data_IF_219217002986
#
_entry.id   IF_219217002986
#
_cell.length_a   1.000
_cell.length_b   1.000
_cell.length_c   1.000
_cell.angle_alpha   90.00
_cell.angle_beta   90.00
_cell.angle_gamma   90.00
#
_symmetry.space_group_name_H-M   'P 1'
#
loop_
_entity.id
_entity.type
_entity.pdbx_description
1 polymer ?
#
# COMPACT_ATOMS: atom_id res chain seq x y z
N UNK A 1 -4.31 13.35 -4.05
CA UNK A 1 -4.62 12.89 -5.52
C UNK A 1 -4.76 11.68 -6.02
N UNK A 2 -3.48 10.71 -5.30
CA UNK A 2 -3.43 9.41 -5.82
C UNK A 2 -4.66 8.50 -4.99
N UNK A 3 -5.33 8.76 -4.08
CA UNK A 3 -6.15 8.08 -3.32
C UNK A 3 -7.68 8.62 -4.13
N UNK A 4 -8.00 9.40 -4.40
CA UNK A 4 -9.12 10.44 -5.16
C UNK A 4 -8.85 9.36 -6.71
N UNK A 5 -7.96 9.39 -7.29
CA UNK A 5 -7.83 8.78 -8.48
C UNK A 5 -7.74 6.88 -8.24
N UNK A 6 -8.03 6.35 -7.17
CA UNK A 6 -8.59 5.13 -7.02
C UNK A 6 -10.35 5.25 -6.61
N UNK A 7 -10.47 6.38 -6.05
CA UNK A 7 -11.87 5.88 -5.71
C UNK A 7 -12.66 6.25 -7.28
N UNK A 8 -12.17 7.38 -8.13
CA UNK A 8 -12.23 7.72 -9.17
C UNK A 8 -12.81 6.37 -9.98
N UNK A 9 -11.52 5.87 -10.16
CA UNK A 9 -11.28 4.49 -10.90
C UNK A 9 -12.48 3.59 -11.04
N UNK A 10 -13.37 3.48 -9.55
CA UNK A 10 -14.06 2.52 -9.18
C UNK A 10 -15.72 3.22 -9.48
N UNK A 11 -15.67 5.08 -8.97
CA UNK A 11 -16.93 5.00 -8.84
C UNK A 11 -17.22 5.82 -10.26
N UNK A 12 -16.43 5.72 -11.36
CA UNK A 12 -16.79 6.16 -12.01
C UNK A 12 -17.51 5.01 -13.34
N UNK A 13 -17.26 3.81 -12.96
CA UNK A 13 -18.00 2.18 -13.27
C UNK A 13 -19.83 3.13 -13.38
N UNK A 14 -20.53 3.07 -15.11
CA UNK A 14 -21.99 3.33 -14.47
C UNK A 14 -22.47 2.22 -14.09
N UNK A 15 -22.05 0.98 -13.64
CA UNK A 15 -22.55 -0.34 -12.73
C UNK A 15 -22.31 0.49 -11.08
N UNK A 16 -21.77 1.20 -11.10
CA UNK A 16 -21.59 1.56 -9.77
C UNK A 16 -22.73 2.56 -9.37
N UNK A 17 -23.63 3.28 -9.72
CA UNK A 17 -24.50 3.87 -9.65
C UNK A 17 -24.40 4.45 -8.32
N UNK A 18 -23.63 5.32 -7.76
CA UNK A 18 -23.33 6.20 -6.63
C UNK A 18 -23.74 4.79 -4.97
N UNK A 19 -23.10 4.02 -5.55
CA UNK A 19 -23.13 2.90 -4.74
C UNK A 19 -24.26 2.21 -4.57
N UNK A 20 -25.51 2.42 -5.24
CA UNK A 20 -26.56 1.29 -5.15
C UNK A 20 -26.51 0.65 -6.26
N UNK A 21 -25.25 0.27 -6.45
CA UNK A 21 -25.52 -1.63 -7.25
C UNK A 21 -26.07 -3.00 -6.28
N UNK A 22 -26.43 -3.65 -7.12
CA UNK A 22 -27.77 -4.43 -6.74
C UNK A 22 -26.42 -5.74 -6.67
N UNK A 23 -25.14 -5.90 -7.00
CA UNK A 23 -24.43 -6.76 -7.65
C UNK A 23 -22.97 -6.47 -7.37
N UNK A 24 -22.42 -7.02 -6.38
CA UNK A 24 -20.81 -5.80 -6.23
C UNK A 24 -19.42 -6.54 -7.73
N UNK A 25 -20.51 -7.67 -8.57
CA UNK A 25 -19.74 -7.88 -9.47
C UNK A 25 -20.03 -7.64 -11.21
N UNK A 26 -21.67 -6.45 -11.06
CA UNK A 26 -21.79 -5.70 -11.81
C UNK A 26 -20.38 -4.64 -12.13
N UNK A 27 -19.61 -4.46 -11.18
CA UNK A 27 -18.65 -2.89 -11.30
C UNK A 27 -17.25 -3.34 -11.21
N UNK A 28 -16.82 -4.64 -12.19
CA UNK A 28 -16.04 -5.21 -12.73
C UNK A 28 -15.02 -4.44 -13.26
N UNK A 29 -15.22 -3.03 -14.35
CA UNK A 29 -15.20 -2.45 -15.12
C UNK A 29 -13.95 -1.33 -14.03
N UNK A 30 -14.36 -0.72 -12.87
CA UNK A 30 -13.88 -0.21 -12.10
C UNK A 30 -13.10 -1.00 -11.29
N UNK A 31 -13.21 -2.02 -10.71
CA UNK A 31 -12.68 -2.81 -10.30
C UNK A 31 -11.17 -2.94 -10.69
N UNK A 32 -11.09 -3.11 -12.05
CA UNK A 32 -9.92 -3.43 -12.89
C UNK A 32 -9.49 -2.59 -12.62
N UNK A 33 -9.81 -1.34 -13.10
CA UNK A 33 -9.05 -0.16 -13.76
C UNK A 33 -8.16 -0.13 -11.69
N UNK A 34 -9.27 -0.02 -11.05
CA UNK A 34 -8.45 0.30 -9.60
C UNK A 34 -7.22 -1.20 -9.44
N UNK A 35 -7.49 -1.67 -10.01
CA UNK A 35 -6.03 -3.13 -9.61
C UNK A 35 -5.11 -2.47 -10.71
N UNK A 36 -5.41 -1.98 -11.29
CA UNK A 36 -4.33 -1.81 -12.58
C UNK A 36 -3.59 -0.39 -12.08
N UNK A 37 -4.29 0.64 -11.80
CA UNK A 37 -3.98 1.79 -10.72
C UNK A 37 -2.59 1.10 -9.49
N UNK A 38 -3.33 0.34 -8.81
CA UNK A 38 -2.41 -0.61 -7.96
C UNK A 38 -1.88 -1.40 -8.47
N UNK A 39 -1.47 -1.69 -9.82
CA UNK A 39 -0.16 -2.53 -9.95
C UNK A 39 0.84 -1.63 -10.37
N UNK A 40 0.43 -0.50 -10.87
CA UNK A 40 1.17 0.12 -10.95
C UNK A 40 1.74 1.64 -10.10
N UNK A 41 1.17 1.84 -8.94
CA UNK A 41 1.74 2.52 -7.93
C UNK A 41 2.89 1.61 -6.94
N UNK A 42 2.10 -0.01 -6.69
CA UNK A 42 2.08 -1.05 -5.38
C UNK A 42 3.49 -1.65 -5.72
N UNK A 43 3.64 -1.91 -7.34
CA UNK A 43 4.99 -2.93 -7.69
C UNK A 43 5.72 -1.64 -8.29
N UNK A 44 7.01 -2.34 -8.16
CA UNK A 44 8.07 -1.80 -8.74
C UNK A 44 8.52 -2.16 -10.22
N UNK A 45 9.12 -0.66 -11.37
CA UNK A 45 9.73 -1.67 -12.54
C UNK A 45 10.71 -2.49 -12.59
N UNK A 46 11.19 -2.66 -11.40
CA UNK A 46 12.29 -3.92 -11.21
C UNK A 46 11.55 -5.13 -12.01
N UNK A 47 10.32 -5.17 -11.09
CA UNK A 47 9.90 -6.13 -10.64
C UNK A 47 9.17 -6.77 -12.17
N UNK A 48 8.95 -5.70 -13.42
CA UNK A 48 8.64 -6.12 -14.82
C UNK A 48 9.68 -6.40 -15.51
N UNK A 49 10.77 -5.34 -15.53
CA UNK A 49 11.75 -5.26 -15.91
C UNK A 49 12.52 -7.26 -15.92
N UNK A 50 12.76 -7.47 -14.70
CA UNK A 50 13.44 -8.98 -14.20
C UNK A 50 12.49 -9.67 -14.77
N UNK A 51 11.66 -9.83 -15.38
CA UNK A 51 10.38 -10.92 -14.98
C UNK A 51 9.89 -11.53 -13.18
N UNK A 52 10.32 -10.60 -12.74
CA UNK A 52 10.29 -11.10 -11.41
C UNK A 52 8.71 -12.40 -10.69
N UNK A 53 7.41 -11.76 -11.26
CA UNK A 53 6.60 -12.24 -11.29
C UNK A 53 6.43 -13.98 -12.00
N UNK A 54 7.16 -14.19 -12.60
CA UNK A 54 7.61 -15.67 -12.65
C UNK A 54 7.95 -16.84 -11.68
N UNK A 55 8.46 -15.95 -10.74
CA UNK A 55 8.89 -16.66 -9.74
C UNK A 55 7.33 -17.07 -8.52
N UNK A 56 6.45 -16.47 -8.77
CA UNK A 56 4.55 -16.91 -8.54
C UNK A 56 4.17 -17.76 -9.58
N UNK A 57 5.08 -18.15 -10.69
CA UNK A 57 4.42 -19.20 -11.79
C UNK A 57 3.46 -18.70 -12.72
N UNK A 58 3.63 -17.45 -13.55
CA UNK A 58 2.80 -16.64 -14.10
C UNK A 58 3.58 -16.52 -15.41
N UNK A 59 3.00 -16.72 -16.64
CA UNK A 59 3.33 -16.83 -18.13
C UNK A 59 3.94 -15.62 -18.42
N UNK A 60 3.47 -14.46 -18.40
CA UNK A 60 3.75 -13.05 -18.90
C UNK A 60 3.28 -11.82 -17.67
N UNK A 61 3.81 -10.66 -17.71
CA UNK A 61 3.52 -9.56 -16.58
C UNK A 61 1.48 -9.37 -17.39
N UNK A 62 1.24 -9.37 -18.62
CA UNK A 62 -0.40 -9.73 -18.43
C UNK A 62 -0.97 -10.63 -17.77
N UNK A 63 -0.88 -11.59 -17.62
CA UNK A 63 -1.36 -13.29 -16.78
C UNK A 63 -0.96 -12.81 -15.61
N UNK A 64 0.35 -12.36 -14.87
CA UNK A 64 0.40 -12.22 -13.73
C UNK A 64 -0.04 -10.68 -13.23
N UNK A 65 -0.60 -9.81 -14.01
CA UNK A 65 -1.73 -8.93 -14.17
C UNK A 65 -3.27 -9.00 -13.50
N UNK A 66 -3.65 -9.41 -14.29
CA UNK A 66 -4.89 -10.23 -14.38
C UNK A 66 -5.29 -11.42 -13.33
N UNK A 67 -4.36 -12.46 -13.70
CA UNK A 67 -4.73 -13.66 -12.56
C UNK A 67 -4.01 -13.24 -11.19
N UNK A 68 -3.16 -12.47 -10.48
CA UNK A 68 -2.89 -11.57 -9.04
C UNK A 68 -3.49 -11.20 -8.72
N UNK A 69 -3.53 -9.93 -9.90
CA UNK A 69 -3.96 -8.28 -9.22
C UNK A 69 -5.13 -7.98 -9.35
N UNK A 70 -5.74 -8.53 -10.93
CA UNK A 70 -7.18 -7.95 -11.16
C UNK A 70 -8.38 -9.16 -10.11
N UNK A 71 -7.76 -10.07 -10.14
CA UNK A 71 -8.42 -11.09 -9.76
C UNK A 71 -8.64 -10.87 -7.70
N UNK A 72 -7.59 -10.48 -7.01
CA UNK A 72 -7.78 -10.08 -5.68
C UNK A 72 -9.09 -8.61 -6.35
N UNK A 73 -8.63 -8.17 -6.60
CA UNK A 73 -9.77 -7.22 -6.76
C UNK A 73 -11.23 -7.20 -6.78
N UNK A 74 -11.69 -7.81 -7.88
CA UNK A 74 -12.67 -8.56 -8.11
C UNK A 74 -13.57 -9.32 -7.30
N UNK A 75 -12.74 -9.72 -6.56
CA UNK A 75 -13.45 -10.51 -4.83
C UNK A 75 -14.07 -9.40 -4.16
N UNK A 76 -13.66 -8.27 -4.42
CA UNK A 76 -13.74 -7.14 -3.51
C UNK A 76 -14.59 -6.58 -3.99
N UNK A 77 -15.86 -6.02 -2.47
CA UNK A 77 -16.91 -4.84 -2.60
C UNK A 77 -16.47 -4.09 -2.71
N UNK A 78 -17.06 -3.22 -3.99
CA UNK A 78 -17.10 -1.48 -4.12
C UNK A 78 -16.84 -0.06 -3.65
N UNK A 79 -17.74 -0.70 -2.50
CA UNK A 79 -18.23 0.06 -1.70
C UNK A 79 -17.20 -0.06 -0.49
N UNK A 80 -17.04 -0.73 0.09
CA UNK A 80 -16.25 -1.44 0.92
C UNK A 80 -14.53 -0.74 0.30
N UNK A 81 -14.17 -1.02 -0.64
CA UNK A 81 -12.89 -0.55 -1.03
C UNK A 81 -13.06 1.47 -1.03
N UNK A 82 -13.88 1.75 -1.67
CA UNK A 82 -14.43 3.21 -1.36
C UNK A 82 -14.27 3.79 0.13
N UNK A 83 -15.08 2.75 1.18
CA UNK A 83 -14.88 3.00 2.09
C UNK A 83 -13.64 3.38 2.68
N UNK A 84 -12.63 2.27 2.57
CA UNK A 84 -10.99 2.19 3.24
C UNK A 84 -10.41 3.26 2.58
N UNK A 85 -10.47 3.77 1.31
CA UNK A 85 -10.04 5.23 0.61
C UNK A 85 -10.36 5.89 1.31
N UNK A 86 -11.47 6.43 1.26
CA UNK A 86 -11.93 7.76 2.15
C UNK A 86 -11.44 7.63 3.42
N UNK A 87 -10.94 6.35 4.28
CA UNK A 87 -10.73 6.34 5.58
C UNK A 87 -9.10 6.91 5.54
N UNK A 88 -8.09 6.36 4.70
CA UNK A 88 -7.03 6.91 3.95
C UNK A 88 -6.85 8.59 3.91
N UNK A 89 -7.89 8.71 2.67
CA UNK A 89 -7.89 10.07 2.18
C UNK A 89 -8.32 10.77 3.57
N UNK A 90 -9.08 10.87 4.66
CA UNK A 90 -9.24 11.31 5.55
C UNK A 90 -8.34 11.34 6.99
N UNK A 91 -7.44 10.44 6.89
CA UNK A 91 -6.17 10.27 7.91
C UNK A 91 -5.48 11.48 7.84
N UNK A 92 -5.64 11.98 9.02
CA UNK A 92 -4.86 12.78 9.76
C UNK A 92 -4.03 12.56 10.96
N UNK A 93 -3.05 12.45 11.29
CA UNK A 93 -2.30 12.26 12.71
C UNK A 93 -2.15 13.87 13.22
N UNK A 94 -2.39 14.92 12.94
CA UNK A 94 -1.86 15.86 12.87
C UNK A 94 -3.41 16.83 13.82
N UNK A 95 -4.66 16.34 14.06
CA UNK A 95 -6.51 16.65 14.23
C UNK A 95 -5.92 16.60 15.06
N UNK A 96 -5.43 16.17 16.69
CA UNK A 96 -5.55 16.37 17.80
C UNK A 96 -4.45 17.02 18.13
N UNK A 97 -3.54 17.68 17.14
CA UNK A 97 -2.86 18.62 17.46
C UNK A 97 -2.45 20.40 17.04
N UNK A 98 -4.22 20.62 16.47
CA UNK A 98 -4.52 21.66 16.08
C UNK A 98 -3.21 21.69 14.33
N UNK A 99 -3.25 20.06 13.62
CA UNK A 99 -2.62 20.45 12.26
C UNK A 99 -1.33 20.23 12.53
N UNK A 100 -0.70 20.26 13.95
CA UNK A 100 0.83 20.14 13.83
C UNK A 100 1.17 18.42 14.00
N UNK A 101 1.80 18.20 12.74
CA UNK A 101 2.13 16.94 12.50
C UNK A 101 3.66 16.78 13.74
N UNK A 102 4.52 17.41 13.73
CA UNK A 102 5.33 17.05 14.88
C UNK A 102 5.38 17.09 16.16
N UNK A 103 4.11 18.00 16.58
CA UNK A 103 3.25 17.83 18.29
C UNK A 103 3.12 16.47 18.19
N UNK A 104 2.17 16.09 17.10
CA UNK A 104 1.71 14.75 16.79
C UNK A 104 2.47 13.62 17.27
N UNK A 105 4.03 13.78 16.20
CA UNK A 105 4.50 12.25 16.09
C UNK A 105 5.23 12.36 17.27
N UNK A 106 5.68 13.41 18.07
CA UNK A 106 6.34 13.95 19.39
C UNK A 106 5.75 12.78 20.67
N UNK A 107 5.02 12.93 19.95
CA UNK A 107 3.71 12.25 21.40
C UNK A 107 3.97 10.49 21.55
N UNK A 108 4.92 10.10 20.40
CA UNK A 108 5.38 8.60 20.78
C UNK A 108 6.50 8.25 21.48
N UNK A 109 6.14 7.71 22.66
CA UNK A 109 7.12 7.54 23.24
C UNK A 109 7.92 6.17 23.24
N UNK A 110 7.67 5.45 23.05
CA UNK A 110 7.99 4.09 22.67
C UNK A 110 9.10 3.92 21.97
N UNK A 111 10.15 2.92 22.44
CA UNK A 111 10.96 2.56 21.39
C UNK A 111 10.08 2.26 20.13
N UNK A 112 10.37 2.96 19.06
CA UNK A 112 9.85 2.90 17.77
C UNK A 112 11.32 2.21 17.01
N UNK A 113 10.99 1.16 15.66
CA UNK A 113 11.68 0.90 14.87
C UNK A 113 10.95 1.17 13.23
N UNK A 114 10.87 2.46 13.09
CA UNK A 114 10.28 2.48 11.27
C UNK A 114 11.01 1.96 10.47
N UNK A 115 9.93 0.86 9.78
CA UNK A 115 10.68 0.38 8.31
C UNK A 115 9.99 0.92 7.41
N UNK A 116 10.77 1.08 6.49
CA UNK A 116 10.65 2.04 5.34
C UNK A 116 11.07 0.75 3.73
N UNK A 117 10.15 0.71 2.61
CA UNK A 117 10.59 0.24 1.69
C UNK A 117 11.32 0.85 0.38
N UNK A 118 12.44 1.06 0.53
CA UNK A 118 13.19 1.98 -0.65
C UNK A 118 12.39 2.08 -1.58
N UNK A 119 11.60 1.35 -2.54
CA UNK A 119 10.84 1.09 -4.01
C UNK A 119 9.65 1.03 -3.52
N UNK A 120 9.21 1.36 -1.96
CA UNK A 120 7.54 1.76 -1.85
C UNK A 120 6.74 3.07 -2.66
N UNK A 121 6.06 2.73 -4.27
CA UNK A 121 5.44 3.53 -4.79
C UNK A 121 4.12 4.46 -4.18
N UNK A 122 3.79 3.89 -2.65
CA UNK A 122 2.73 4.74 -1.89
C UNK A 122 3.18 5.59 -0.62
N UNK A 123 4.35 4.91 -0.26
CA UNK A 123 4.96 6.10 0.48
C UNK A 123 6.24 6.65 0.45
N UNK A 124 7.25 7.30 0.63
CA UNK A 124 8.22 7.48 -0.27
C UNK A 124 9.23 7.34 0.89
N UNK A 125 10.06 7.24 0.53
CA UNK A 125 11.57 6.64 1.71
C UNK A 125 11.75 8.26 2.48
N UNK A 126 11.80 9.19 1.08
CA UNK A 126 11.86 10.65 2.23
C UNK A 126 10.79 11.01 2.71
N UNK A 127 9.72 10.69 2.62
CA UNK A 127 8.55 11.42 3.27
C UNK A 127 8.31 10.26 4.95
N UNK A 128 8.80 9.08 4.97
CA UNK A 128 8.89 8.21 5.94
C UNK A 128 10.10 8.91 6.56
N UNK A 129 11.17 9.27 6.05
CA UNK A 129 12.36 9.66 6.57
C UNK A 129 11.92 11.13 7.93
N UNK A 130 11.49 11.69 6.96
CA UNK A 130 10.68 13.02 7.47
C UNK A 130 10.15 13.43 8.46
N UNK A 131 8.82 12.28 8.79
CA UNK A 131 7.88 11.92 9.84
C UNK A 131 8.92 11.31 10.99
N UNK A 132 9.53 10.09 10.81
CA UNK A 132 10.24 9.35 11.91
C UNK A 132 11.21 10.30 12.38
N UNK A 133 11.84 11.87 11.49
CA UNK A 133 12.52 12.48 12.68
C UNK A 133 12.09 13.15 13.77
N UNK A 134 10.79 13.37 13.52
CA UNK A 134 10.03 13.70 14.48
C UNK A 134 9.54 12.73 16.12
N UNK A 135 9.59 11.30 15.51
CA UNK A 135 9.93 10.66 16.78
C UNK A 135 10.42 10.82 17.49
N UNK A 136 10.41 10.90 19.12
CA UNK A 136 11.95 11.19 19.79
C UNK A 136 13.08 9.61 19.90
N UNK A 137 12.43 8.60 20.06
CA UNK A 137 12.78 7.33 20.12
C UNK A 137 13.06 6.25 19.42
N UNK A 138 13.00 6.55 18.12
CA UNK A 138 12.73 5.46 17.22
C UNK A 138 14.35 5.87 15.76
N UNK A 139 14.22 4.74 15.22
CA UNK A 139 15.13 4.53 14.28
C UNK A 139 14.62 4.25 12.92
N UNK A 140 15.00 4.40 12.01
CA UNK A 140 15.01 4.25 10.89
C UNK A 140 15.95 3.06 10.28
N UNK A 141 14.44 1.97 9.62
CA UNK A 141 15.55 0.39 8.76
C UNK A 141 15.20 0.81 7.64
N UNK A 142 15.53 0.99 6.40
CA UNK A 142 15.48 1.03 4.95
C UNK A 142 15.71 -0.90 4.55
N UNK A 143 14.22 -1.46 3.72
CA UNK A 143 14.45 -2.50 3.72
C UNK A 143 13.97 -2.51 1.64
N UNK A 144 15.06 -3.03 1.16
CA UNK A 144 14.99 -2.85 -0.64
C UNK A 144 13.78 -4.42 -0.80
N UNK A 145 13.06 -4.30 -1.89
CA UNK A 145 12.38 -5.54 -2.16
C UNK A 145 11.49 -4.98 -3.75
N UNK A 146 11.73 -5.51 -4.52
CA UNK A 146 11.48 -5.76 -6.08
C UNK A 146 9.87 -5.55 -6.39
N UNK A 147 9.06 -6.39 -5.31
CA UNK A 147 7.89 -6.18 -4.58
C UNK A 147 7.15 -4.82 -3.98
N UNK A 148 8.30 -4.16 -3.75
CA UNK A 148 7.27 -2.52 -3.61
C UNK A 148 6.79 -2.94 -2.59
N UNK A 149 5.48 -2.01 -2.48
CA UNK A 149 4.20 -2.06 -1.38
C UNK A 149 3.97 -3.35 -0.75
N UNK A 150 4.15 -3.93 -2.12
CA UNK A 150 3.46 -5.51 -1.71
C UNK A 150 4.21 -6.24 -0.81
N UNK A 151 5.85 -5.92 -0.49
CA UNK A 151 6.40 -7.08 0.37
C UNK A 151 5.80 -7.03 1.44
N UNK A 152 4.93 -5.77 1.90
CA UNK A 152 3.97 -5.95 3.32
C UNK A 152 3.22 -6.80 3.69
N UNK A 153 2.47 -7.86 2.33
CA UNK A 153 1.80 -8.87 2.36
C UNK A 153 2.76 -10.20 2.30
N UNK A 154 4.17 -10.02 2.56
CA UNK A 154 4.53 -11.51 2.49
C UNK A 154 5.07 -12.57 1.60
N UNK A 155 4.76 -11.79 0.26
CA UNK A 155 5.19 -12.12 -1.43
C UNK A 155 7.07 -12.31 -1.10
N UNK A 156 7.54 -11.61 -0.50
CA UNK A 156 8.69 -11.29 -0.69
C UNK A 156 9.67 -11.94 0.64
N UNK A 157 10.14 -13.77 0.80
CA UNK A 157 10.78 -14.01 1.64
C UNK A 157 12.36 -13.30 1.97
N UNK A 158 12.86 -12.59 1.54
CA UNK A 158 13.95 -11.88 1.91
C UNK A 158 13.58 -10.58 2.62
N UNK A 159 12.39 -9.63 2.22
CA UNK A 159 11.35 -8.78 3.48
C UNK A 159 11.46 -9.53 4.25
N UNK A 160 10.30 -10.32 4.60
CA UNK A 160 9.96 -10.71 5.67
C UNK A 160 11.24 -11.30 6.73
N UNK A 161 12.58 -11.89 6.48
CA UNK A 161 13.33 -12.32 6.79
C UNK A 161 13.69 -10.95 7.57
N UNK A 162 14.04 -10.37 7.00
CA UNK A 162 14.77 -8.83 7.53
C UNK A 162 13.56 -8.32 8.66
N UNK A 163 12.47 -7.98 8.44
CA UNK A 163 11.82 -7.30 8.99
C UNK A 163 11.60 -8.41 10.58
N UNK A 164 11.93 -9.55 10.49
CA UNK A 164 11.96 -10.73 11.55
C UNK A 164 12.96 -10.35 12.60
N UNK A 165 14.13 -10.46 11.63
CA UNK A 165 15.76 -9.50 12.27
C UNK A 165 15.24 -8.33 13.44
N UNK A 166 14.74 -7.03 12.59
CA UNK A 166 14.40 -5.73 13.06
C UNK A 166 13.59 -5.89 14.33
N UNK A 167 12.61 -6.93 13.80
CA UNK A 167 11.44 -7.03 15.55
C UNK A 167 12.54 -7.67 16.52
N UNK A 168 13.02 -8.98 16.17
CA UNK A 168 13.85 -9.77 16.90
C UNK A 168 14.62 -8.84 18.20
N UNK A 169 15.48 -7.74 17.37
CA UNK A 169 16.53 -6.60 17.70
C UNK A 169 15.57 -5.55 19.11
N UNK A 170 14.65 -5.27 18.35
CA UNK A 170 13.52 -4.28 19.33
C UNK A 170 13.20 -4.68 20.39
N UNK A 171 12.74 -6.24 20.11
CA UNK A 171 12.23 -6.74 21.38
C UNK A 171 13.23 -7.35 22.39
N UNK A 172 14.60 -7.35 21.98
CA UNK A 172 15.23 -7.76 22.82
C UNK A 172 15.81 -6.45 23.69
N UNK A 173 15.78 -5.61 23.20
CA UNK A 173 16.31 -4.07 23.88
C UNK A 173 15.50 -3.55 24.22
#
# INVERSE_FOLDING_TARGET
>A
MLVETFIEAISSDPAFDGGCYADPQAVQRGLRRHARLFAATGFTPSLFNTAGWKKLGFSSADDFVIGFVENHFLGQDPGNLIFQLSKWKAGDVGRNTAGDLKAALARITAKTCVIAIEEDGFFSLKDIAFEQAFIPNSTLQRVSSQWGHLALFGIDPLYNERVDTLLKKLLAS
#
